data_IF_326810234089
#
_entry.id   IF_326810234089
#
_cell.length_a   1.000
_cell.length_b   1.000
_cell.length_c   1.000
_cell.angle_alpha   90.00
_cell.angle_beta   90.00
_cell.angle_gamma   90.00
#
_symmetry.space_group_name_H-M   'P 1'
#
loop_
_entity.id
_entity.type
_entity.pdbx_description
1 polymer ?
#
# COMPACT_ATOMS: atom_id res chain seq x y z
N UNK A 1 14.70 -17.32 -63.68
CA UNK A 1 14.07 -17.97 -63.02
C UNK A 1 13.70 -17.59 -61.90
N UNK A 2 12.69 -17.12 -61.01
CA UNK A 2 12.46 -17.41 -59.56
C UNK A 2 11.28 -16.04 -59.19
N UNK A 3 9.85 -16.45 -59.46
CA UNK A 3 8.99 -15.45 -58.87
C UNK A 3 8.82 -15.78 -56.96
N UNK A 4 9.30 -15.10 -56.48
CA UNK A 4 8.71 -14.85 -55.12
C UNK A 4 7.16 -14.17 -55.26
N UNK A 5 6.31 -14.60 -54.43
CA UNK A 5 5.03 -14.68 -54.49
C UNK A 5 4.68 -14.40 -53.33
N UNK A 6 4.74 -12.95 -52.98
CA UNK A 6 4.36 -12.62 -51.38
C UNK A 6 2.86 -12.59 -51.56
N UNK A 7 2.42 -13.54 -51.31
CA UNK A 7 0.86 -13.63 -50.67
C UNK A 7 0.70 -12.18 -49.24
N UNK A 8 0.06 -11.72 -49.82
CA UNK A 8 -0.86 -10.65 -48.99
C UNK A 8 -1.74 -11.09 -48.00
N UNK A 9 -1.30 -11.39 -46.14
CA UNK A 9 -2.24 -12.12 -45.92
C UNK A 9 -3.08 -10.72 -45.20
N UNK A 10 -4.31 -11.04 -46.15
CA UNK A 10 -5.78 -10.48 -45.22
C UNK A 10 -5.80 -10.71 -43.73
N UNK A 11 -5.56 -9.62 -42.81
CA UNK A 11 -6.03 -10.04 -41.36
C UNK A 11 -6.67 -8.86 -41.31
N UNK A 12 -7.72 -9.35 -40.66
CA UNK A 12 -9.10 -9.03 -40.57
C UNK A 12 -8.86 -8.01 -39.27
N UNK A 13 -7.58 -8.05 -38.50
CA UNK A 13 -7.69 -7.06 -37.36
C UNK A 13 -7.91 -6.07 -37.69
N UNK A 14 -8.50 -5.19 -36.86
CA UNK A 14 -8.90 -3.83 -36.41
C UNK A 14 -7.67 -3.37 -35.77
N UNK A 15 -7.38 -2.00 -36.89
CA UNK A 15 -5.95 -1.47 -35.97
C UNK A 15 -6.63 -0.63 -35.13
N UNK A 16 -6.77 -0.99 -33.47
CA UNK A 16 -6.71 0.27 -32.63
C UNK A 16 -5.47 0.75 -31.83
N UNK A 17 -4.22 1.62 -32.37
CA UNK A 17 -3.82 1.76 -32.39
C UNK A 17 -3.85 3.62 -33.36
N UNK A 18 -4.87 3.38 -33.91
CA UNK A 18 -4.86 4.87 -34.73
C UNK A 18 -5.51 5.82 -34.01
N UNK A 19 -5.55 5.69 -32.77
CA UNK A 19 -5.93 7.14 -31.68
C UNK A 19 -5.29 6.96 -30.80
N UNK A 20 -4.11 6.18 -31.13
CA UNK A 20 -2.76 7.11 -30.01
C UNK A 20 -2.26 8.06 -29.99
N UNK A 21 -2.20 9.28 -29.04
CA UNK A 21 -0.75 10.44 -29.44
C UNK A 21 0.46 9.81 -29.18
N UNK A 22 1.32 10.22 -29.61
CA UNK A 22 2.88 9.83 -29.14
C UNK A 22 3.47 10.26 -28.06
N UNK A 23 3.04 9.03 -27.10
CA UNK A 23 3.48 9.71 -25.91
C UNK A 23 5.30 9.15 -25.07
N UNK A 24 5.77 10.42 -25.20
CA UNK A 24 7.09 10.26 -24.60
C UNK A 24 7.30 9.80 -23.42
N UNK A 25 7.51 8.29 -23.43
CA UNK A 25 7.88 7.79 -21.79
C UNK A 25 8.85 8.64 -20.79
N UNK A 26 7.96 9.25 -19.83
CA UNK A 26 8.95 9.96 -18.68
C UNK A 26 8.80 8.80 -17.51
N UNK A 27 9.89 8.39 -16.83
CA UNK A 27 9.92 7.77 -16.16
C UNK A 27 10.07 8.79 -14.86
N UNK A 28 9.33 8.38 -13.86
CA UNK A 28 9.61 8.82 -12.77
C UNK A 28 10.86 8.50 -12.10
N UNK A 29 11.85 9.30 -11.91
CA UNK A 29 12.72 8.43 -10.97
C UNK A 29 12.56 7.93 -9.81
N UNK A 30 11.82 8.92 -9.04
CA UNK A 30 11.04 8.59 -8.29
C UNK A 30 9.63 8.78 -7.90
N UNK A 31 8.97 8.14 -7.52
CA UNK A 31 6.96 8.06 -7.31
C UNK A 31 6.91 8.99 -6.53
N UNK A 32 7.25 9.28 -5.78
CA UNK A 32 7.38 10.27 -4.66
C UNK A 32 6.74 11.59 -4.91
N UNK A 33 7.42 12.12 -6.23
CA UNK A 33 6.57 13.43 -6.81
C UNK A 33 4.72 13.25 -7.65
N UNK A 34 4.98 12.14 -7.64
CA UNK A 34 3.26 11.56 -8.16
C UNK A 34 1.95 11.66 -7.49
N UNK A 35 2.90 11.96 -5.74
CA UNK A 35 1.86 11.65 -4.30
C UNK A 35 1.89 12.92 -4.05
N UNK A 36 0.43 13.63 -3.71
CA UNK A 36 0.63 14.95 -3.09
C UNK A 36 0.81 14.67 -1.82
N UNK A 37 1.49 16.31 -1.88
CA UNK A 37 1.66 16.52 -0.39
C UNK A 37 1.31 16.41 0.70
N UNK A 38 -0.29 16.47 0.76
CA UNK A 38 -1.37 16.42 1.40
C UNK A 38 -2.06 15.23 1.24
N UNK A 39 -1.29 13.84 0.93
CA UNK A 39 -2.18 13.04 0.87
C UNK A 39 -1.87 11.97 2.41
N UNK A 40 -3.53 11.47 2.34
CA UNK A 40 -2.78 10.82 4.20
C UNK A 40 -1.94 9.59 4.11
N UNK A 41 -1.20 9.01 2.43
CA UNK A 41 -0.11 8.48 3.16
C UNK A 41 1.09 8.61 3.42
N UNK A 42 0.96 10.04 3.13
CA UNK A 42 2.44 10.76 3.95
C UNK A 42 1.83 10.88 5.43
N UNK A 43 1.23 11.22 5.71
CA UNK A 43 0.50 11.53 7.41
C UNK A 43 0.70 10.07 8.20
N UNK A 44 0.37 9.17 7.20
CA UNK A 44 0.36 7.40 7.70
C UNK A 44 1.84 7.20 8.11
N UNK A 45 2.14 7.55 7.18
CA UNK A 45 3.90 6.79 7.05
C UNK A 45 4.63 7.98 7.78
N UNK A 46 4.43 8.93 8.56
CA UNK A 46 5.12 10.25 9.34
C UNK A 46 4.96 9.67 10.75
N UNK A 47 3.44 9.53 10.73
CA UNK A 47 2.99 9.12 12.32
C UNK A 47 3.69 7.18 12.18
N UNK A 48 3.50 6.59 11.86
CA UNK A 48 4.01 5.35 11.79
C UNK A 48 5.64 5.37 11.90
N UNK A 49 6.22 6.42 11.49
CA UNK A 49 7.87 6.45 12.07
C UNK A 49 8.20 7.16 13.59
N UNK A 50 7.25 7.53 13.83
CA UNK A 50 7.22 8.11 15.22
C UNK A 50 7.10 6.95 16.33
N UNK A 51 6.29 6.16 15.88
CA UNK A 51 5.72 5.22 16.75
C UNK A 51 6.49 4.65 17.36
N UNK A 52 6.63 4.15 18.52
CA UNK A 52 7.14 3.13 19.15
C UNK A 52 6.85 1.64 18.86
N UNK A 53 7.73 1.22 18.35
CA UNK A 53 7.19 -0.13 17.36
C UNK A 53 7.93 -1.43 18.15
N UNK A 54 8.69 -1.28 19.49
CA UNK A 54 9.52 -2.01 19.91
C UNK A 54 9.00 -3.51 20.18
N UNK A 55 7.64 -3.15 21.19
CA UNK A 55 6.88 -4.85 21.17
C UNK A 55 6.53 -5.31 19.82
N UNK A 56 6.44 -4.46 18.50
CA UNK A 56 6.11 -5.36 17.94
C UNK A 56 7.38 -6.09 16.81
N UNK A 57 8.59 -5.22 16.91
CA UNK A 57 10.28 -5.72 16.53
C UNK A 57 10.40 -7.15 17.76
N UNK A 58 9.74 -7.15 18.60
CA UNK A 58 9.92 -8.35 19.62
C UNK A 58 9.18 -9.54 19.30
N UNK A 59 8.14 -9.50 18.43
CA UNK A 59 7.22 -10.55 17.92
C UNK A 59 8.20 -11.35 16.67
N UNK A 60 9.17 -10.52 16.18
CA UNK A 60 9.99 -11.12 15.04
C UNK A 60 10.90 -11.43 15.51
N UNK A 61 11.35 -12.67 15.60
CA UNK A 61 12.12 -13.66 15.89
C UNK A 61 13.65 -13.33 14.99
N UNK A 62 13.44 -13.13 13.48
CA UNK A 62 14.77 -12.81 11.97
C UNK A 62 13.88 -11.75 11.47
N UNK A 63 14.80 -10.76 11.07
CA UNK A 63 14.50 -10.13 10.16
C UNK A 63 15.42 -10.11 9.01
N UNK A 64 14.97 -10.88 7.79
CA UNK A 64 15.90 -10.79 6.67
C UNK A 64 16.02 -9.79 5.65
N UNK A 65 17.22 -9.36 5.19
CA UNK A 65 17.61 -7.92 4.65
C UNK A 65 17.00 -7.34 3.26
N UNK A 66 15.95 -8.63 2.61
CA UNK A 66 15.55 -8.09 1.04
C UNK A 66 13.99 -7.89 1.95
N UNK A 67 13.37 -8.56 2.66
CA UNK A 67 11.97 -8.79 2.68
C UNK A 67 11.14 -7.36 3.56
N UNK A 68 10.08 -7.29 3.26
CA UNK A 68 9.18 -6.43 3.61
C UNK A 68 9.39 -6.31 5.32
N UNK A 69 9.87 -5.19 5.69
CA UNK A 69 9.79 -4.95 7.06
C UNK A 69 8.54 -5.07 8.20
N UNK A 70 8.37 -5.40 9.02
CA UNK A 70 7.36 -5.41 10.21
C UNK A 70 6.98 -3.63 10.38
N UNK A 71 7.86 -2.92 10.57
CA UNK A 71 6.91 -1.79 10.15
C UNK A 71 6.13 -1.08 8.68
N UNK A 72 6.97 -1.13 7.68
CA UNK A 72 6.32 -1.35 6.37
C UNK A 72 4.98 -2.25 6.15
N UNK A 73 5.35 -3.46 6.82
CA UNK A 73 3.75 -4.37 7.01
C UNK A 73 2.58 -3.50 8.03
N UNK A 74 3.05 -2.82 8.35
CA UNK A 74 2.04 -2.05 9.79
C UNK A 74 1.77 -0.93 9.22
N UNK A 75 2.64 -0.15 7.81
CA UNK A 75 2.16 0.92 7.14
C UNK A 75 0.90 0.68 6.47
N UNK A 76 1.10 -0.95 5.99
CA UNK A 76 0.27 -1.24 4.61
C UNK A 76 -0.55 -1.67 5.06
N UNK A 77 -0.72 -2.52 6.22
CA UNK A 77 -2.22 -2.89 7.08
C UNK A 77 -3.26 -1.89 7.52
N UNK A 78 -2.40 -0.45 7.91
CA UNK A 78 -3.25 0.31 8.62
C UNK A 78 -3.64 1.24 7.34
N UNK A 79 -2.86 1.70 6.22
CA UNK A 79 -3.40 2.64 5.16
C UNK A 79 -4.84 1.14 4.32
N UNK A 80 -4.55 -0.10 4.29
CA UNK A 80 -5.77 -0.59 4.07
C UNK A 80 -6.91 -0.58 4.45
N UNK A 81 -6.41 -0.38 5.99
CA UNK A 81 -7.57 -0.68 6.78
C UNK A 81 -8.56 0.80 6.39
N UNK A 82 -7.51 2.06 6.35
CA UNK A 82 -8.16 3.07 5.88
C UNK A 82 -8.86 2.94 4.36
N UNK A 83 -8.58 2.51 3.74
CA UNK A 83 -8.99 2.58 2.31
C UNK A 83 -10.29 1.21 2.03
N UNK A 84 -10.73 0.90 3.32
CA UNK A 84 -11.73 -0.31 3.40
C UNK A 84 -10.97 -1.34 2.50
N UNK A 85 -9.79 -2.03 2.84
CA UNK A 85 -9.19 -3.13 1.91
C UNK A 85 -8.92 -3.86 2.58
N UNK A 86 -9.42 -5.02 2.93
CA UNK A 86 -9.49 -5.82 3.87
C UNK A 86 -8.89 -7.61 3.65
N UNK A 87 -9.26 -7.67 2.59
CA UNK A 87 -8.67 -8.99 1.70
C UNK A 87 -7.12 -8.97 1.54
N UNK A 88 -6.80 -9.98 2.13
CA UNK A 88 -5.02 -10.14 2.04
C UNK A 88 -4.66 -10.26 0.38
N UNK A 89 -5.33 -10.74 -0.34
CA UNK A 89 -5.66 -10.57 -1.55
C UNK A 89 -5.05 -9.60 -2.42
N UNK A 90 -6.23 -8.62 -1.54
CA UNK A 90 -6.46 -7.40 -2.52
C UNK A 90 -5.73 -6.47 -1.90
N UNK A 91 -4.84 -6.72 -1.00
CA UNK A 91 -3.60 -5.65 -0.36
C UNK A 91 -2.70 -6.37 -1.52
N UNK A 92 -2.33 -7.13 -1.28
CA UNK A 92 -1.14 -7.99 -2.41
C UNK A 92 -1.23 -7.31 -3.74
N UNK A 93 -2.51 -7.44 -3.99
CA UNK A 93 -3.07 -6.50 -5.71
C UNK A 93 -2.56 -5.00 -5.49
N UNK A 94 -2.78 -4.36 -4.52
CA UNK A 94 -2.72 -2.94 -4.54
C UNK A 94 -1.40 -2.44 -3.76
N UNK A 95 -0.20 -3.50 -3.49
CA UNK A 95 1.25 -3.53 -3.47
C UNK A 95 1.70 -3.23 -4.85
N UNK A 96 0.78 -4.00 -5.55
CA UNK A 96 1.61 -4.18 -7.02
C UNK A 96 1.67 -3.27 -7.59
N UNK A 97 -0.13 -2.26 -7.79
CA UNK A 97 -0.58 -1.43 -8.76
C UNK A 97 -0.96 -0.27 -8.38
N UNK A 98 -0.92 0.53 -7.11
CA UNK A 98 -1.52 1.30 -6.07
C UNK A 98 -0.07 1.84 -5.58
N UNK A 99 -0.13 3.06 -6.49
CA UNK A 99 1.67 4.20 -6.14
C UNK A 99 1.50 4.00 -4.73
N UNK A 100 0.34 4.26 -4.00
CA UNK A 100 1.01 5.15 -2.44
C UNK A 100 0.94 3.57 -1.45
N UNK A 101 0.62 2.09 -2.10
CA UNK A 101 1.17 1.29 -1.50
C UNK A 101 2.57 1.24 -2.18
N UNK A 102 3.04 1.36 -3.42
CA UNK A 102 4.52 1.53 -3.71
C UNK A 102 5.41 2.05 -2.82
N UNK A 103 4.69 3.75 -2.30
CA UNK A 103 5.28 4.18 -1.44
C UNK A 103 5.41 3.93 0.10
N UNK A 104 4.57 3.44 0.59
CA UNK A 104 4.87 2.55 1.96
C UNK A 104 5.77 1.83 1.94
N UNK A 105 5.85 0.66 0.65
CA UNK A 105 7.09 -0.16 0.40
C UNK A 105 8.81 0.52 0.00
N UNK A 106 8.37 1.69 0.41
CA UNK A 106 9.85 2.25 0.15
C UNK A 106 10.73 0.96 -0.93
N UNK A 107 10.26 0.79 -1.70
CA UNK A 107 10.93 0.02 -2.72
C UNK A 107 11.42 -1.66 -2.47
N UNK A 108 11.02 -2.14 -1.50
CA UNK A 108 10.64 -3.25 -1.38
C UNK A 108 9.75 -4.49 -2.01
N UNK A 109 10.05 -5.35 -2.42
CA UNK A 109 9.19 -6.53 -3.16
C UNK A 109 7.57 -6.12 -2.54
N UNK A 110 6.73 -6.31 -3.29
CA UNK A 110 5.29 -6.37 -2.65
C UNK A 110 5.01 -7.89 -1.97
N UNK A 111 4.02 -8.00 -0.77
CA UNK A 111 4.13 -9.05 0.31
C UNK A 111 3.35 -9.85 -0.62
N UNK A 112 3.65 -11.10 -0.41
CA UNK A 112 2.41 -12.43 -0.65
C UNK A 112 1.31 -12.18 0.11
N UNK A 113 -0.12 -12.31 -0.31
CA UNK A 113 -1.18 -12.31 0.75
C UNK A 113 -0.78 -13.38 1.71
N UNK A 114 -0.10 -14.39 1.74
CA UNK A 114 0.06 -14.95 2.64
C UNK A 114 0.80 -14.05 3.64
N UNK A 115 1.78 -13.71 3.47
CA UNK A 115 3.19 -12.89 3.87
C UNK A 115 2.03 -11.94 5.22
N UNK A 116 0.98 -11.07 4.29
CA UNK A 116 0.47 -9.72 4.89
C UNK A 116 -0.84 -10.74 6.07
N UNK A 117 -1.70 -12.22 6.12
CA UNK A 117 -2.35 -12.95 6.51
C UNK A 117 -1.54 -13.15 7.83
N UNK A 118 -0.49 -13.11 8.21
CA UNK A 118 0.57 -13.98 8.92
C UNK A 118 0.70 -12.83 9.53
N UNK A 119 0.85 -11.83 8.82
CA UNK A 119 1.39 -10.28 9.55
C UNK A 119 0.36 -10.31 10.35
N UNK A 120 -0.83 -10.29 10.07
CA UNK A 120 -2.55 -9.76 10.52
C UNK A 120 -2.46 -10.50 12.19
N UNK A 121 -2.79 -12.46 11.42
CA UNK A 121 -3.21 -13.01 12.38
C UNK A 121 -2.26 -13.50 13.63
N UNK A 122 -1.18 -13.17 13.45
CA UNK A 122 -0.06 -13.79 14.07
C UNK A 122 0.82 -12.30 14.87
N UNK A 123 1.23 -11.59 14.30
CA UNK A 123 2.02 -10.80 14.96
C UNK A 123 1.07 -9.39 15.35
N UNK A 124 0.52 -8.57 14.60
CA UNK A 124 -0.08 -7.42 14.97
C UNK A 124 -1.52 -7.91 15.69
N UNK A 125 -1.97 -8.56 15.69
CA UNK A 125 -3.20 -9.15 16.95
C UNK A 125 -2.37 -9.18 18.00
N UNK A 126 -0.98 -9.48 18.46
CA UNK A 126 -0.56 -9.87 19.75
C UNK A 126 -0.31 -7.95 20.60
N UNK A 127 -0.28 -7.36 19.35
CA UNK A 127 0.32 -5.70 19.86
C UNK A 127 -0.61 -4.76 19.27
N UNK A 128 -1.86 -5.17 18.47
CA UNK A 128 -2.89 -4.08 17.85
C UNK A 128 -3.42 -3.32 18.66
N UNK A 129 -3.90 -3.58 19.98
CA UNK A 129 -4.54 -2.72 20.81
C UNK A 129 -3.59 -1.48 21.45
N UNK A 130 -1.81 -2.06 21.78
CA UNK A 130 -0.95 -0.68 22.05
C UNK A 130 -0.93 0.35 21.02
N UNK A 131 -0.58 -0.46 19.38
CA UNK A 131 -0.27 0.31 18.58
C UNK A 131 -1.82 1.29 18.39
N UNK A 132 -2.87 1.10 18.06
CA UNK A 132 -3.69 1.45 17.90
C UNK A 132 -3.99 2.61 19.01
N UNK A 133 -3.79 2.63 19.89
CA UNK A 133 -3.75 3.51 21.06
C UNK A 133 -2.91 4.33 20.89
N UNK A 134 -1.76 3.88 20.52
CA UNK A 134 -0.47 5.09 19.81
C UNK A 134 -0.93 6.09 18.84
N UNK A 135 -1.54 5.36 17.89
CA UNK A 135 -1.96 5.62 16.13
C UNK A 135 -3.21 6.88 16.89
N UNK A 136 -3.88 6.50 17.74
CA UNK A 136 -5.14 7.38 17.80
C UNK A 136 -4.54 8.51 18.94
N UNK A 137 -4.21 8.17 19.94
CA UNK A 137 -3.27 9.41 20.30
C UNK A 137 -2.10 10.44 19.47
N UNK A 138 -1.57 9.74 18.58
CA UNK A 138 -1.06 10.78 17.70
C UNK A 138 -2.16 11.53 16.69
N UNK A 139 -3.35 10.67 16.05
CA UNK A 139 -3.87 11.83 15.61
C UNK A 139 -4.48 12.31 16.96
N UNK A 140 -5.40 12.59 18.16
CA UNK A 140 -5.83 13.53 18.72
C UNK A 140 -4.76 14.63 19.39
N UNK A 141 -3.32 14.24 19.69
CA UNK A 141 -2.49 15.43 19.81
C UNK A 141 -2.01 16.20 18.58
N UNK A 142 -2.21 16.08 17.66
CA UNK A 142 -1.98 16.37 15.76
C UNK A 142 -3.09 17.59 15.88
N UNK A 143 -4.40 16.75 16.14
CA UNK A 143 -5.79 17.43 15.76
C UNK A 143 -6.50 17.80 16.93
N UNK A 144 -6.88 19.15 17.37
CA UNK A 144 -8.04 19.54 17.69
C UNK A 144 -9.32 19.04 16.78
N UNK A 145 -9.31 17.61 16.16
CA UNK A 145 -10.38 17.78 15.53
C UNK A 145 -11.61 17.28 16.52
N UNK A 146 -12.44 17.71 16.72
CA UNK A 146 -13.64 17.47 17.31
C UNK A 146 -13.85 16.21 17.12
N UNK A 147 -14.33 15.57 18.80
CA UNK A 147 -14.54 14.32 19.21
C UNK A 147 -15.96 13.69 18.03
N UNK A 148 -16.17 14.47 17.09
CA UNK A 148 -17.75 14.23 16.29
C UNK A 148 -17.54 13.39 15.46
N UNK A 149 -16.59 12.89 14.91
CA UNK A 149 -15.96 12.25 13.65
C UNK A 149 -16.16 10.65 14.01
N UNK A 150 -15.50 10.48 15.37
CA UNK A 150 -15.54 9.35 15.90
C UNK A 150 -16.15 8.21 16.18
N UNK A 151 -17.54 8.73 15.60
CA UNK A 151 -18.16 7.73 15.11
C UNK A 151 -18.15 6.57 14.14
N UNK A 152 -17.03 5.73 14.81
CA UNK A 152 -16.55 4.64 13.95
C UNK A 152 -17.55 3.48 14.71
N UNK A 153 -18.85 3.15 14.61
CA UNK A 153 -19.74 2.08 14.39
C UNK A 153 -19.21 1.29 16.10
N UNK A 154 -20.39 0.71 16.79
CA UNK A 154 -20.95 -0.49 17.38
C UNK A 154 -21.02 -0.11 19.44
N UNK A 155 -20.63 0.88 19.52
CA UNK A 155 -20.66 1.09 21.43
C UNK A 155 -21.22 2.49 21.78
N UNK A 156 -22.87 2.46 21.82
CA UNK A 156 -23.20 3.15 22.40
C UNK A 156 -22.69 3.05 24.35
N UNK A 157 -21.82 3.92 24.77
CA UNK A 157 -21.78 3.57 26.05
C UNK A 157 -22.79 5.18 26.66
N UNK A 158 -23.88 4.46 27.63
CA UNK A 158 -24.51 5.05 28.46
C UNK A 158 -23.70 5.38 29.42
#
# INVERSE_FOLDING_TARGET
>A
MYNNCMQKQNTIQIDYTTYGDNYQFKLPLNIDYMIPKDDSVRLLSQIIEEMNLEKLYKTYSRIRGNKVTPRQLLKIIIYANMNCIYSSREIEKACKRDINFMYLLGGASAPDHSTIARFRSIYFSQVSKNLIAQFTNFIGYNKEISKDTLLIDGTKIE
#
